data_IF_371323482808
#
_entry.id   IF_371323482808
#
_cell.length_a   1.000
_cell.length_b   1.000
_cell.length_c   1.000
_cell.angle_alpha   90.00
_cell.angle_beta   90.00
_cell.angle_gamma   90.00
#
_symmetry.space_group_name_H-M   'P 1'
#
loop_
_entity.id
_entity.type
_entity.pdbx_description
1 polymer ?
#
# COMPACT_ATOMS: atom_id res chain seq x y z
N UNK A 1 3.25 5.98 54.08
CA UNK A 1 3.60 6.54 52.90
C UNK A 1 3.55 5.77 51.60
N UNK A 2 2.69 6.07 50.65
CA UNK A 2 2.04 5.36 49.47
C UNK A 2 2.99 5.58 48.28
N UNK A 3 3.43 4.35 48.11
CA UNK A 3 3.94 4.53 46.81
C UNK A 3 3.80 5.18 45.69
N UNK A 4 4.32 5.83 45.35
CA UNK A 4 4.78 6.81 43.49
C UNK A 4 4.90 6.38 42.88
N UNK A 5 5.63 4.86 43.19
CA UNK A 5 5.72 4.02 42.10
C UNK A 5 4.90 3.10 41.44
N UNK A 6 4.12 2.68 41.97
CA UNK A 6 3.16 1.57 41.64
C UNK A 6 2.48 2.72 40.38
N UNK A 7 1.98 3.82 40.46
CA UNK A 7 1.49 4.37 39.35
C UNK A 7 2.38 4.79 38.22
N UNK A 8 3.37 4.77 38.26
CA UNK A 8 4.57 4.77 37.09
C UNK A 8 4.37 3.43 36.29
N UNK A 9 4.77 2.47 37.11
CA UNK A 9 5.02 1.57 36.49
C UNK A 9 3.35 0.81 35.73
N UNK A 10 2.55 1.23 36.12
CA UNK A 10 1.01 1.16 35.62
C UNK A 10 1.37 1.93 34.27
N UNK A 11 1.91 2.90 34.31
CA UNK A 11 1.60 4.13 32.77
C UNK A 11 2.41 3.80 32.02
N UNK A 12 3.21 2.88 32.04
CA UNK A 12 4.70 2.27 31.41
C UNK A 12 4.25 0.71 31.18
N UNK A 13 3.10 -0.10 31.45
CA UNK A 13 2.59 -1.14 31.11
C UNK A 13 1.50 -0.89 30.42
N UNK A 14 0.52 -0.13 30.13
CA UNK A 14 -0.47 0.71 29.22
C UNK A 14 0.33 0.92 27.82
N UNK A 15 1.62 2.19 27.89
CA UNK A 15 2.17 2.38 26.81
C UNK A 15 2.68 1.08 25.89
N UNK A 16 2.92 0.16 26.46
CA UNK A 16 3.24 -1.66 26.30
C UNK A 16 2.94 -2.77 25.50
N UNK A 17 1.43 -2.15 25.99
CA UNK A 17 0.38 -3.10 25.98
C UNK A 17 -0.72 -2.78 25.23
N UNK A 18 -0.88 -1.17 24.27
CA UNK A 18 -1.48 -0.37 23.79
C UNK A 18 -1.74 -1.64 21.81
N UNK A 19 -2.84 -1.48 21.51
CA UNK A 19 -2.42 -2.22 20.13
C UNK A 19 -1.98 -1.20 19.27
N UNK A 20 -0.92 -1.37 18.64
CA UNK A 20 -0.18 -0.89 17.56
C UNK A 20 -1.00 -0.82 16.07
N UNK A 21 -1.68 0.30 15.72
CA UNK A 21 -1.92 0.43 14.70
C UNK A 21 -0.85 0.48 14.08
N UNK A 22 -0.60 -0.88 12.97
CA UNK A 22 0.56 -0.58 12.29
C UNK A 22 -0.32 -0.07 10.95
N UNK A 23 -0.12 0.90 10.02
CA UNK A 23 -0.14 1.02 8.69
C UNK A 23 0.28 0.11 8.21
N UNK A 24 -0.31 -0.75 7.31
CA UNK A 24 0.41 -1.92 6.45
C UNK A 24 0.96 -1.39 5.93
N UNK A 25 2.29 -1.69 5.27
CA UNK A 25 2.55 -1.11 4.12
C UNK A 25 2.94 -1.60 2.84
N UNK A 26 1.64 -1.50 2.41
CA UNK A 26 0.79 -2.33 1.73
C UNK A 26 1.04 -2.21 0.31
N UNK A 27 1.57 -0.94 -0.01
CA UNK A 27 2.38 -0.66 -1.28
C UNK A 27 3.63 -0.47 -1.48
N UNK A 28 4.64 -1.61 -0.04
CA UNK A 28 5.85 -1.50 -0.61
C UNK A 28 5.50 -3.18 -0.83
N UNK A 29 5.87 -2.97 -2.04
CA UNK A 29 5.39 -5.04 -2.79
C UNK A 29 6.54 -6.07 -2.72
N UNK A 30 7.77 -5.52 -2.98
CA UNK A 30 8.92 -6.14 -2.97
C UNK A 30 9.53 -6.27 -1.22
N UNK A 31 9.41 -5.12 -0.70
CA UNK A 31 9.40 -5.35 0.65
C UNK A 31 10.77 -4.93 1.24
N UNK A 32 11.22 -3.72 0.29
CA UNK A 32 12.65 -3.34 0.53
C UNK A 32 12.65 -2.26 1.46
N UNK A 33 11.69 -1.61 1.74
CA UNK A 33 11.32 -0.99 2.89
C UNK A 33 10.73 0.80 2.43
N UNK A 34 11.17 0.78 1.23
CA UNK A 34 10.49 1.86 0.34
C UNK A 34 9.29 1.70 -0.80
N UNK A 35 8.69 3.07 -1.57
CA UNK A 35 7.56 2.93 -2.10
C UNK A 35 7.95 3.39 -3.41
N UNK A 36 8.57 2.39 -4.57
CA UNK A 36 9.15 3.01 -5.47
C UNK A 36 8.29 2.70 -6.79
N UNK A 37 8.34 3.55 -8.20
CA UNK A 37 7.03 3.19 -9.05
C UNK A 37 8.19 2.74 -9.92
N UNK A 38 9.50 2.32 -10.15
CA UNK A 38 10.03 1.27 -11.07
C UNK A 38 9.89 0.23 -10.37
N UNK A 39 9.53 -0.44 -9.29
CA UNK A 39 9.50 -1.98 -8.40
C UNK A 39 8.04 -1.91 -8.02
N UNK A 40 7.61 -1.02 -7.15
CA UNK A 40 6.12 -1.55 -6.38
C UNK A 40 4.97 -0.68 -7.52
N UNK A 41 5.40 -0.30 -7.63
CA UNK A 41 4.40 0.33 -8.84
C UNK A 41 3.86 -0.69 -10.06
N UNK A 42 5.29 -0.54 -10.87
CA UNK A 42 5.25 -1.56 -11.81
C UNK A 42 4.84 -2.91 -11.35
N UNK A 43 5.15 -3.41 -10.28
CA UNK A 43 4.66 -4.78 -10.09
C UNK A 43 3.16 -4.77 -9.72
N UNK A 44 2.91 -3.93 -9.46
CA UNK A 44 1.08 -4.11 -9.45
C UNK A 44 0.53 -3.55 -10.76
N UNK A 45 0.78 -2.59 -11.15
CA UNK A 45 0.37 -2.31 -12.72
C UNK A 45 0.50 -3.89 -13.60
N UNK A 46 1.46 -4.14 -13.83
CA UNK A 46 1.49 -6.06 -14.31
C UNK A 46 1.09 -6.80 -13.39
N UNK A 47 0.76 -6.85 -12.56
CA UNK A 47 -0.10 -8.04 -11.95
C UNK A 47 -1.65 -7.82 -12.15
N UNK A 48 -1.76 -6.41 -11.84
CA UNK A 48 -3.25 -5.84 -12.48
C UNK A 48 -3.80 -6.64 -14.39
N UNK A 49 -3.00 -5.96 -14.73
CA UNK A 49 -2.91 -6.29 -16.27
C UNK A 49 -2.47 -8.15 -16.50
N UNK A 50 -2.38 -9.10 -15.55
CA UNK A 50 -2.38 -10.34 -15.15
C UNK A 50 -0.73 -10.85 -15.87
N UNK A 51 0.04 -10.31 -15.54
CA UNK A 51 1.23 -10.52 -15.75
C UNK A 51 1.81 -11.99 -14.49
N UNK A 52 2.28 -12.94 -14.70
CA UNK A 52 3.12 -13.51 -13.94
C UNK A 52 4.17 -14.12 -13.98
N UNK A 53 5.21 -15.05 -12.89
CA UNK A 53 6.12 -15.36 -13.22
C UNK A 53 7.44 -14.55 -13.65
N UNK A 54 8.22 -14.45 -14.37
CA UNK A 54 9.65 -14.01 -14.38
C UNK A 54 9.11 -12.37 -15.22
N UNK A 55 8.05 -12.77 -15.88
CA UNK A 55 7.23 -11.53 -16.82
C UNK A 55 7.35 -10.40 -16.09
N UNK A 56 6.29 -10.59 -14.58
CA UNK A 56 5.80 -10.31 -13.53
C UNK A 56 7.03 -8.89 -13.32
N UNK A 57 8.38 -9.87 -12.52
CA UNK A 57 9.58 -9.73 -12.09
C UNK A 57 10.50 -9.12 -12.62
N UNK A 58 10.44 -9.53 -13.68
CA UNK A 58 11.89 -8.84 -14.75
C UNK A 58 12.08 -7.63 -14.81
N UNK A 59 13.65 -7.11 -13.83
CA UNK A 59 13.62 -5.74 -13.96
C UNK A 59 12.66 -4.52 -12.55
N UNK A 60 12.02 -5.36 -12.14
CA UNK A 60 10.71 -4.60 -11.24
C UNK A 60 11.14 -4.85 -9.52
N UNK A 61 12.45 -5.81 -9.38
CA UNK A 61 12.84 -6.18 -8.00
C UNK A 61 14.11 -5.23 -7.69
N UNK A 62 14.16 -4.85 -6.26
CA UNK A 62 14.88 -3.64 -6.03
C UNK A 62 15.96 -5.20 -5.20
N UNK A 63 17.59 -4.36 -5.30
CA UNK A 63 18.54 -5.33 -5.05
C UNK A 63 18.48 -5.82 -3.41
N UNK A 64 17.74 -5.38 -2.76
CA UNK A 64 17.78 -5.52 -1.72
C UNK A 64 15.95 -5.93 -1.09
N UNK A 65 15.21 -6.01 -2.06
CA UNK A 65 13.96 -6.53 -1.39
C UNK A 65 13.91 -7.80 -0.31
N UNK A 66 13.08 -7.92 0.40
CA UNK A 66 12.82 -9.04 0.90
C UNK A 66 12.01 -9.94 0.77
N UNK A 67 11.03 -9.78 -0.72
CA UNK A 67 9.97 -10.34 -1.34
C UNK A 67 10.96 -10.12 -2.88
N UNK A 68 11.21 -11.12 -3.31
CA UNK A 68 11.92 -11.29 -4.55
C UNK A 68 11.77 -12.42 -5.47
N UNK A 69 11.01 -12.69 -5.53
CA UNK A 69 10.36 -14.38 -6.25
C UNK A 69 9.38 -14.00 -6.80
N UNK A 70 8.49 -14.02 -7.99
CA UNK A 70 7.67 -13.81 -8.48
C UNK A 70 6.34 -14.96 -7.45
N UNK A 71 6.86 -16.31 -6.93
CA UNK A 71 5.34 -16.55 -6.25
C UNK A 71 5.33 -15.96 -4.88
N UNK A 72 6.56 -15.10 -4.67
CA UNK A 72 6.01 -13.88 -3.38
C UNK A 72 5.62 -13.14 -3.26
N UNK A 73 5.74 -12.36 -4.59
CA UNK A 73 5.04 -11.08 -4.86
C UNK A 73 3.72 -11.45 -5.20
N UNK A 74 3.23 -12.68 -6.15
CA UNK A 74 2.05 -12.60 -6.17
C UNK A 74 1.02 -13.49 -5.11
N UNK A 75 1.69 -14.15 -4.05
CA UNK A 75 0.79 -14.01 -2.96
C UNK A 75 0.84 -12.94 -2.23
N UNK A 76 1.64 -12.05 -2.25
CA UNK A 76 1.35 -11.40 -1.34
C UNK A 76 0.14 -9.87 -1.99
N UNK A 77 -0.17 -9.80 -3.09
CA UNK A 77 -0.51 -8.78 -4.59
C UNK A 77 -1.70 -9.63 -4.16
N UNK A 78 -1.84 -10.98 -4.04
CA UNK A 78 -3.16 -11.90 -3.72
C UNK A 78 -4.03 -11.52 -2.54
N UNK A 79 -3.11 -11.87 -1.65
CA UNK A 79 -3.63 -11.46 0.03
C UNK A 79 -4.16 -9.98 0.15
N UNK A 80 -3.36 -8.97 -0.41
CA UNK A 80 -3.62 -7.69 -0.54
C UNK A 80 -4.57 -7.14 -1.56
N UNK A 81 -5.06 -7.65 -2.18
CA UNK A 81 -5.67 -7.96 -3.59
C UNK A 81 -6.74 -6.18 -3.56
N UNK A 82 -7.31 -6.72 -2.10
CA UNK A 82 -8.64 -5.82 -1.59
C UNK A 82 -7.76 -4.12 -1.30
N UNK A 83 -6.70 -3.84 -1.06
CA UNK A 83 -6.01 -2.62 -0.73
C UNK A 83 -5.98 -2.04 -2.08
N UNK A 84 -6.00 -3.18 -2.95
CA UNK A 84 -5.28 -1.98 -4.67
C UNK A 84 -6.38 -1.45 -5.55
N UNK A 85 -7.58 -1.74 -4.59
CA UNK A 85 -8.75 -0.73 -4.84
C UNK A 85 -8.32 0.70 -4.76
N UNK A 86 -7.71 1.84 -5.36
CA UNK A 86 -7.01 2.80 -4.59
C UNK A 86 -8.37 3.90 -4.98
N UNK A 87 -9.19 3.71 -6.17
CA UNK A 87 -10.13 4.73 -6.29
C UNK A 87 -11.45 4.69 -5.48
N UNK A 88 -11.16 3.51 -5.03
CA UNK A 88 -12.84 3.02 -4.13
C UNK A 88 -14.01 2.87 -4.73
N UNK A 89 -14.02 2.21 -6.22
CA UNK A 89 -14.69 2.49 -6.87
C UNK A 89 -15.87 0.67 -6.98
N UNK A 90 -14.97 -0.32 -6.43
CA UNK A 90 -15.31 -1.63 -6.19
C UNK A 90 -14.79 -2.67 -6.59
N UNK A 91 -13.72 -2.16 -8.14
CA UNK A 91 -13.29 -3.16 -8.48
C UNK A 91 -11.73 -2.70 -8.39
N UNK A 92 -10.73 -3.88 -8.79
CA UNK A 92 -9.23 -3.36 -8.68
C UNK A 92 -8.91 -3.15 -10.43
N UNK A 93 -8.43 -2.18 -11.32
CA UNK A 93 -8.33 -2.24 -12.58
C UNK A 93 -6.59 -1.68 -12.92
N UNK A 94 -6.38 -2.06 -13.91
CA UNK A 94 -5.17 -1.76 -14.01
C UNK A 94 -4.76 -0.23 -14.83
N UNK A 95 -5.71 0.24 -15.28
CA UNK A 95 -6.16 1.33 -15.72
C UNK A 95 -6.84 2.38 -15.01
N UNK A 96 -6.90 1.88 -14.13
CA UNK A 96 -7.56 3.24 -12.76
C UNK A 96 -6.63 2.85 -11.53
N UNK A 97 -6.82 2.43 -11.25
CA UNK A 97 -5.76 1.40 -9.68
C UNK A 97 -4.26 1.21 -9.91
N UNK A 98 -3.79 0.63 -10.84
CA UNK A 98 -2.59 0.39 -11.50
C UNK A 98 -1.57 1.73 -12.10
N UNK A 99 -2.45 2.85 -12.47
CA UNK A 99 -1.90 3.74 -13.21
C UNK A 99 -1.93 4.58 -12.04
N UNK A 100 -2.67 4.72 -10.89
CA UNK A 100 -3.00 5.73 -10.37
C UNK A 100 -1.85 5.56 -9.25
N UNK A 101 -1.48 4.39 -8.36
CA UNK A 101 -0.27 4.19 -8.16
C UNK A 101 0.82 4.52 -8.38
N UNK A 102 1.12 3.47 -9.53
CA UNK A 102 2.16 4.15 -10.61
C UNK A 102 2.68 6.19 -10.84
N UNK A 103 1.46 6.72 -11.04
CA UNK A 103 1.80 8.20 -11.02
C UNK A 103 1.82 8.68 -10.00
N UNK A 104 1.23 8.22 -9.11
CA UNK A 104 1.41 8.91 -7.49
C UNK A 104 2.92 8.74 -6.82
N UNK A 105 3.22 7.72 -7.32
CA UNK A 105 5.17 7.30 -6.98
C UNK A 105 5.98 7.85 -7.75
N UNK A 106 5.44 8.40 -8.98
CA UNK A 106 6.41 8.72 -9.79
C UNK A 106 6.62 10.72 -9.61
N UNK A 107 5.56 10.60 -8.47
CA UNK A 107 5.51 12.18 -8.13
C UNK A 107 4.36 13.57 -8.96
N UNK A 108 3.49 12.74 -9.33
CA UNK A 108 2.14 13.11 -10.08
C UNK A 108 1.30 13.57 -9.13
N UNK A 109 0.58 15.07 -9.35
CA UNK A 109 0.11 15.72 -8.57
C UNK A 109 -1.19 16.42 -9.10
N UNK A 110 -2.38 16.43 -8.29
CA UNK A 110 -3.50 17.27 -9.07
C UNK A 110 -3.94 16.40 -10.20
N UNK A 111 -4.28 17.03 -11.42
CA UNK A 111 -5.15 16.64 -12.67
C UNK A 111 -4.01 15.60 -13.08
N UNK A 112 -2.97 15.57 -13.21
CA UNK A 112 -2.20 14.92 -13.76
C UNK A 112 -1.67 13.99 -13.43
N UNK A 113 -1.97 13.81 -11.74
CA UNK A 113 -2.38 12.21 -11.04
C UNK A 113 -4.07 11.25 -11.01
N UNK A 114 -4.94 12.15 -11.42
CA UNK A 114 -6.27 11.64 -11.94
C UNK A 114 -6.78 11.54 -12.94
N UNK A 115 -6.70 12.90 -14.58
CA UNK A 115 -6.71 12.57 -15.13
C UNK A 115 -6.93 11.34 -16.31
N UNK A 116 -7.79 10.56 -16.37
CA UNK A 116 -8.25 9.44 -17.01
C UNK A 116 -7.98 8.26 -16.39
N UNK A 117 -8.00 8.52 -15.30
CA UNK A 117 -7.31 7.48 -14.42
C UNK A 117 -8.41 6.79 -13.03
N UNK A 118 -9.26 7.80 -13.02
CA UNK A 118 -10.31 7.54 -12.13
C UNK A 118 -11.64 7.07 -12.68
N UNK A 119 -12.00 6.22 -11.68
CA UNK A 119 -13.32 5.64 -12.69
C UNK A 119 -14.71 6.44 -12.10
N UNK A 120 -16.03 6.54 -13.14
CA UNK A 120 -16.94 7.47 -12.53
C UNK A 120 -17.61 6.99 -11.60
N UNK A 121 -17.53 5.48 -10.66
CA UNK A 121 -18.14 5.58 -9.80
C UNK A 121 -17.26 5.16 -8.58
N UNK A 122 -15.89 6.05 -8.67
CA UNK A 122 -14.99 6.40 -7.64
C UNK A 122 -15.98 7.01 -6.87
N UNK A 123 -15.00 6.13 -5.20
CA UNK A 123 -15.84 7.46 -4.03
C UNK A 123 -14.34 7.77 -3.64
N UNK A 124 -13.14 7.44 -4.02
CA UNK A 124 -12.10 8.50 -3.79
C UNK A 124 -11.49 8.96 -5.01
N UNK A 125 -11.98 9.63 -5.11
CA UNK A 125 -11.59 10.67 -6.86
C UNK A 125 -10.23 11.78 -6.75
N UNK A 126 -10.57 12.82 -5.59
CA UNK A 126 -9.49 13.31 -5.49
C UNK A 126 -8.24 13.29 -5.52
N UNK A 127 -7.23 13.86 -6.27
CA UNK A 127 -5.70 13.72 -6.10
C UNK A 127 -5.51 13.61 -4.38
N UNK A 128 -5.37 14.38 -3.77
CA UNK A 128 -5.48 14.31 -2.12
C UNK A 128 -6.11 13.09 -1.71
N UNK A 129 -7.37 12.49 -1.65
CA UNK A 129 -7.49 11.59 -1.20
C UNK A 129 -6.89 10.26 -1.23
N UNK A 130 -6.79 9.97 -2.76
CA UNK A 130 -5.70 8.93 -3.33
C UNK A 130 -4.42 9.17 -3.08
N UNK A 131 -3.64 10.20 -2.95
CA UNK A 131 -2.29 10.47 -2.26
C UNK A 131 -2.24 9.77 -0.95
N UNK A 132 -3.36 10.53 -0.33
CA UNK A 132 -3.79 10.09 1.72
C UNK A 132 -3.60 8.70 1.71
N UNK A 133 -4.59 8.01 0.94
CA UNK A 133 -4.67 6.45 0.87
C UNK A 133 -3.04 5.66 0.32
N UNK A 134 -2.86 5.96 -0.16
CA UNK A 134 -1.05 5.81 -0.55
C UNK A 134 -0.21 5.41 0.29
N UNK A 135 -0.34 7.27 1.11
CA UNK A 135 0.87 7.44 1.99
C UNK A 135 0.50 6.77 3.39
N UNK A 136 -0.40 6.71 3.81
CA UNK A 136 -1.12 6.34 4.98
C UNK A 136 -0.83 4.58 5.29
N UNK A 137 -1.03 3.79 3.64
CA UNK A 137 -1.88 2.55 3.57
C UNK A 137 -3.04 2.43 3.89
N UNK A 138 -4.21 1.03 3.85
CA UNK A 138 -5.10 0.89 4.27
C UNK A 138 -4.91 0.72 5.85
N UNK A 139 -6.01 1.18 6.69
CA UNK A 139 -6.50 0.70 7.89
C UNK A 139 -7.13 -0.66 7.83
N UNK A 140 -6.56 -1.61 8.52
CA UNK A 140 -6.78 -2.78 8.50
C UNK A 140 -7.77 -3.02 9.52
N UNK A 141 -9.21 -3.33 8.52
CA UNK A 141 -10.32 -3.38 9.76
C UNK A 141 -10.56 -4.09 10.65
N UNK A 142 -9.87 -5.33 10.93
CA UNK A 142 -9.55 -5.88 11.70
C UNK A 142 -9.32 -5.75 12.92
N UNK A 143 -8.65 -3.91 13.22
CA UNK A 143 -8.24 -3.74 14.22
C UNK A 143 -9.13 -2.87 15.03
N UNK A 144 -10.31 -2.41 14.44
CA UNK A 144 -11.23 -1.96 14.71
C UNK A 144 -12.59 -2.14 15.27
#
# INVERSE_FOLDING_TARGET
MMSRSACVVLIALALLGGPSVRAIDTFDIDGDGTKDALTDGLLVLRHLFGFSGTTLTEGAIAGDASRSTASEIESYLQTDSVYLDIDDDGTTDALTDGLLLLRYLFGFTGQTLTEGAVSETARRASATEIGSYIDAGPIDPVIL
#
